data_IF_406205335909
#
_entry.id   IF_406205335909
#
_cell.length_a   1.000
_cell.length_b   1.000
_cell.length_c   1.000
_cell.angle_alpha   90.00
_cell.angle_beta   90.00
_cell.angle_gamma   90.00
#
_symmetry.space_group_name_H-M   'P 1'
#
loop_
_entity.id
_entity.type
_entity.pdbx_description
1 polymer ?
#
# COMPACT_ATOMS: atom_id res chain seq x y z
N UNK A 1 -35.44 27.92 -13.14
CA UNK A 1 -35.15 27.44 -11.66
C UNK A 1 -35.28 26.16 -11.85
N UNK A 2 -34.77 25.24 -10.89
CA UNK A 2 -33.84 23.60 -11.17
C UNK A 2 -32.82 22.96 -12.08
N UNK A 3 -32.10 23.65 -11.93
CA UNK A 3 -30.20 23.21 -12.34
C UNK A 3 -29.23 22.66 -11.76
N UNK A 4 -29.56 23.40 -10.41
CA UNK A 4 -27.98 23.54 -9.88
C UNK A 4 -28.11 22.32 -8.34
N UNK A 5 -29.01 21.47 -7.94
CA UNK A 5 -29.21 20.45 -7.18
C UNK A 5 -28.08 19.46 -7.33
N UNK A 6 -27.55 18.96 -8.77
CA UNK A 6 -27.22 17.43 -8.92
C UNK A 6 -25.59 17.50 -8.12
N UNK A 7 -24.92 18.32 -8.28
CA UNK A 7 -23.55 18.29 -8.47
C UNK A 7 -22.98 18.17 -6.64
N UNK A 8 -23.66 18.28 -5.96
CA UNK A 8 -23.28 17.49 -4.83
C UNK A 8 -23.87 16.54 -3.98
N UNK A 9 -24.80 15.90 -4.99
CA UNK A 9 -24.86 14.57 -4.62
C UNK A 9 -24.09 13.54 -4.67
N UNK A 10 -23.05 13.55 -4.93
CA UNK A 10 -21.91 12.17 -6.25
C UNK A 10 -20.93 12.57 -4.76
N UNK A 11 -20.55 13.77 -4.07
CA UNK A 11 -19.59 13.24 -2.79
C UNK A 11 -20.34 12.69 -1.93
N UNK A 12 -21.31 13.34 -0.96
CA UNK A 12 -22.23 12.54 -0.24
C UNK A 12 -22.45 11.23 -1.06
N UNK A 13 -22.88 10.28 -2.09
CA UNK A 13 -22.94 9.25 -2.42
C UNK A 13 -21.72 8.12 -2.33
N UNK A 14 -20.75 9.05 -2.50
CA UNK A 14 -19.24 7.80 -2.43
C UNK A 14 -18.32 8.03 -1.16
N UNK A 15 -19.32 9.14 -0.25
CA UNK A 15 -18.67 8.87 1.13
C UNK A 15 -20.01 7.89 1.99
N UNK A 16 -21.15 7.65 1.05
CA UNK A 16 -21.94 6.87 1.73
C UNK A 16 -21.32 5.67 1.33
N UNK A 17 -21.26 5.23 0.20
CA UNK A 17 -20.68 3.66 -0.45
C UNK A 17 -19.52 3.36 -0.02
N UNK A 18 -18.98 4.16 -0.06
CA UNK A 18 -17.34 3.46 1.36
C UNK A 18 -17.67 3.03 3.60
N UNK A 19 -18.77 3.81 3.12
CA UNK A 19 -19.63 3.76 4.83
C UNK A 19 -20.67 2.26 4.77
N UNK A 20 -21.09 2.09 3.64
CA UNK A 20 -21.35 0.78 3.03
C UNK A 20 -20.58 0.36 3.14
N UNK A 21 -19.39 -0.23 2.43
CA UNK A 21 -18.52 -0.98 2.21
C UNK A 21 -17.63 -1.73 3.58
N UNK A 22 -17.69 -0.43 4.46
CA UNK A 22 -17.15 -0.75 5.66
C UNK A 22 -17.94 -1.52 6.58
N UNK A 23 -19.34 -1.17 6.40
CA UNK A 23 -20.44 -2.19 7.35
C UNK A 23 -19.89 -3.75 6.53
N UNK A 24 -20.18 -3.91 5.49
CA UNK A 24 -19.89 -5.05 4.72
C UNK A 24 -18.87 -5.95 5.38
N UNK A 25 -17.63 -5.19 5.41
CA UNK A 25 -16.34 -5.58 6.22
C UNK A 25 -16.57 -5.92 7.26
N UNK A 26 -17.11 -5.19 8.19
CA UNK A 26 -17.52 -5.65 9.99
C UNK A 26 -18.28 -6.41 9.92
N UNK A 27 -18.95 -6.48 9.24
CA UNK A 27 -20.56 -7.87 9.06
C UNK A 27 -19.74 -9.30 8.57
N UNK A 28 -19.18 -9.16 7.74
CA UNK A 28 -18.19 -10.79 7.68
C UNK A 28 -17.30 -10.98 8.65
N UNK A 29 -16.70 -9.82 8.94
CA UNK A 29 -15.50 -10.71 10.36
C UNK A 29 -16.56 -11.00 11.21
N UNK A 30 -17.03 -10.55 11.89
CA UNK A 30 -18.29 -10.69 12.57
C UNK A 30 -19.00 -12.50 12.73
N UNK A 31 -19.64 -12.49 11.35
CA UNK A 31 -19.77 -13.71 10.97
C UNK A 31 -19.11 -14.73 11.14
N UNK A 32 -17.62 -14.46 10.58
CA UNK A 32 -16.32 -15.28 10.33
C UNK A 32 -16.17 -15.73 11.92
N UNK A 33 -16.45 -14.87 12.89
CA UNK A 33 -16.17 -15.49 14.33
C UNK A 33 -17.22 -16.44 14.66
N UNK A 34 -18.41 -15.53 14.51
CA UNK A 34 -19.47 -16.90 15.09
C UNK A 34 -18.83 -18.35 13.94
N UNK A 35 -19.08 -18.11 13.38
CA UNK A 35 -19.07 -19.59 12.54
C UNK A 35 -17.26 -20.31 13.13
N UNK A 36 -16.53 -19.53 13.23
CA UNK A 36 -15.59 -20.23 14.33
C UNK A 36 -15.73 -20.87 15.21
N UNK A 37 -16.31 -20.07 16.05
CA UNK A 37 -17.22 -20.11 17.61
C UNK A 37 -18.05 -21.72 17.48
N UNK A 38 -19.08 -21.46 16.80
CA UNK A 38 -19.61 -22.57 16.28
C UNK A 38 -18.74 -24.23 16.16
N UNK A 39 -17.62 -24.07 15.54
CA UNK A 39 -17.16 -25.21 14.67
C UNK A 39 -16.21 -25.85 15.74
N UNK A 40 -15.90 -25.13 16.86
CA UNK A 40 -14.78 -24.60 18.09
C UNK A 40 -16.01 -26.00 18.58
N UNK A 41 -16.88 -25.25 19.23
CA UNK A 41 -18.16 -25.61 19.79
C UNK A 41 -18.50 -27.39 19.65
N UNK A 42 -18.70 -27.34 18.40
CA UNK A 42 -18.87 -28.75 17.78
C UNK A 42 -18.19 -29.88 18.15
N UNK A 43 -16.63 -29.17 17.97
CA UNK A 43 -15.69 -30.05 18.16
C UNK A 43 -15.39 -30.52 19.49
N UNK A 44 -15.48 -29.68 20.44
CA UNK A 44 -15.63 -30.10 21.96
C UNK A 44 -16.78 -31.15 22.12
N UNK A 45 -17.92 -30.72 21.08
CA UNK A 45 -18.73 -32.02 22.38
C UNK A 45 -18.51 -33.27 21.45
N UNK A 46 -18.38 -33.43 19.89
CA UNK A 46 -17.47 -34.39 19.22
C UNK A 46 -16.29 -35.10 20.53
N UNK A 47 -15.44 -34.59 21.16
CA UNK A 47 -14.71 -35.28 21.91
C UNK A 47 -15.13 -35.35 23.09
N UNK A 48 -16.22 -34.86 24.07
CA UNK A 48 -16.36 -35.28 25.11
C UNK A 48 -17.39 -37.05 25.18
N UNK A 49 -17.62 -37.08 23.84
CA UNK A 49 -18.45 -38.48 23.22
C UNK A 49 -17.34 -39.13 23.44
N UNK A 50 -15.75 -38.78 23.14
CA UNK A 50 -14.91 -39.65 22.44
C UNK A 50 -13.82 -40.03 24.11
N UNK A 51 -14.34 -40.90 24.57
CA UNK A 51 -13.02 -40.95 26.48
C UNK A 51 -11.44 -41.08 25.84
N UNK A 52 -10.67 -40.00 25.80
CA UNK A 52 -9.49 -39.51 25.69
C UNK A 52 -8.86 -38.65 26.22
N UNK A 53 -7.85 -39.11 27.34
CA UNK A 53 -7.15 -38.37 27.77
C UNK A 53 -6.64 -37.12 28.51
N UNK A 54 -6.47 -36.44 29.47
CA UNK A 54 -6.36 -35.12 30.06
C UNK A 54 -5.10 -34.54 29.71
N UNK A 55 -3.90 -35.11 29.01
CA UNK A 55 -3.01 -34.38 28.09
C UNK A 55 -3.91 -33.94 27.18
N UNK A 56 -4.47 -33.99 26.72
CA UNK A 56 -4.75 -33.75 25.27
C UNK A 56 -5.94 -32.52 25.73
N UNK A 57 -6.55 -32.51 26.88
CA UNK A 57 -7.13 -31.74 27.23
C UNK A 57 -6.94 -30.13 27.16
N UNK A 58 -5.33 -30.25 27.71
CA UNK A 58 -4.72 -29.02 28.01
C UNK A 58 -4.16 -28.41 26.63
N UNK A 59 -3.96 -29.20 25.72
CA UNK A 59 -3.33 -28.87 24.51
C UNK A 59 -4.12 -28.00 23.84
N UNK A 60 -5.55 -28.42 23.73
CA UNK A 60 -6.94 -28.07 23.09
C UNK A 60 -6.73 -27.00 23.63
N UNK A 61 -6.89 -26.19 24.93
CA UNK A 61 -7.34 -25.10 26.31
C UNK A 61 -6.34 -24.14 25.86
N UNK A 62 -5.03 -24.77 25.51
CA UNK A 62 -4.21 -23.56 25.71
C UNK A 62 -4.60 -22.97 23.77
N UNK A 63 -4.55 -23.92 23.07
CA UNK A 63 -4.65 -23.45 21.49
C UNK A 63 -5.70 -22.48 21.22
N UNK A 64 -6.99 -22.63 22.08
CA UNK A 64 -8.08 -22.08 22.25
C UNK A 64 -7.57 -20.67 23.08
N UNK A 65 -7.40 -20.52 24.19
CA UNK A 65 -6.88 -19.41 24.51
C UNK A 65 -5.69 -18.75 23.51
N UNK A 66 -4.90 -18.44 22.97
CA UNK A 66 -4.45 -18.13 21.91
C UNK A 66 -5.19 -18.18 20.96
N UNK A 67 -5.97 -18.35 20.16
CA UNK A 67 -6.92 -17.93 19.50
C UNK A 67 -7.46 -16.56 19.81
N UNK A 68 -7.82 -16.54 20.85
CA UNK A 68 -9.02 -16.00 21.51
C UNK A 68 -8.00 -14.58 21.78
N UNK A 69 -6.96 -14.88 22.03
CA UNK A 69 -5.96 -13.61 22.23
C UNK A 69 -5.61 -13.06 20.74
N UNK A 70 -5.25 -13.86 19.91
CA UNK A 70 -5.02 -13.58 18.25
C UNK A 70 -6.46 -12.73 18.07
N UNK A 71 -7.33 -13.33 18.27
CA UNK A 71 -8.35 -12.41 17.80
C UNK A 71 -8.94 -11.01 18.34
N UNK A 72 -8.74 -10.95 19.57
CA UNK A 72 -8.51 -9.85 20.46
C UNK A 72 -7.64 -8.60 19.90
N UNK A 73 -6.12 -9.06 19.53
CA UNK A 73 -5.38 -8.26 19.36
C UNK A 73 -5.73 -7.68 17.81
N UNK A 74 -6.19 -8.63 16.84
CA UNK A 74 -6.87 -8.48 15.24
C UNK A 74 -7.66 -7.38 15.47
N UNK A 75 -8.95 -7.61 16.85
CA UNK A 75 -9.96 -6.31 16.83
C UNK A 75 -9.08 -5.43 17.48
N UNK A 76 -8.47 -5.43 18.18
CA UNK A 76 -7.61 -4.03 18.54
C UNK A 76 -6.77 -3.18 17.54
N UNK A 77 -6.40 -3.93 16.78
CA UNK A 77 -5.37 -2.86 15.64
C UNK A 77 -6.58 -3.07 14.32
N UNK A 78 -7.40 -3.30 13.77
CA UNK A 78 -8.69 -3.49 13.05
C UNK A 78 -9.37 -1.72 13.73
N UNK A 79 -10.12 -1.96 14.84
CA UNK A 79 -10.31 -0.27 16.02
C UNK A 79 -9.24 0.60 15.81
N UNK A 80 -7.68 0.10 15.90
CA UNK A 80 -7.19 1.25 16.02
C UNK A 80 -7.23 1.90 14.61
N UNK A 81 -6.42 1.19 13.61
CA UNK A 81 -6.87 1.63 12.28
C UNK A 81 -8.03 2.36 11.63
N UNK A 82 -8.88 1.69 12.04
CA UNK A 82 -10.43 2.36 11.53
C UNK A 82 -10.36 3.39 12.16
N UNK A 83 -9.99 3.98 13.33
CA UNK A 83 -10.19 5.13 14.21
C UNK A 83 -9.27 6.18 13.28
N UNK A 84 -8.35 5.37 12.95
CA UNK A 84 -6.82 6.36 11.74
C UNK A 84 -7.90 7.01 10.73
N UNK A 85 -7.85 6.09 9.87
CA UNK A 85 -9.08 6.45 8.73
C UNK A 85 -10.21 7.47 8.83
N UNK A 86 -10.86 7.72 10.18
CA UNK A 86 -12.00 7.90 10.41
C UNK A 86 -11.29 9.82 11.02
N UNK A 87 -10.54 9.54 11.29
CA UNK A 87 -9.46 10.87 11.56
C UNK A 87 -8.82 11.57 10.57
N UNK A 88 -8.59 10.73 9.33
CA UNK A 88 -8.40 10.96 8.34
C UNK A 88 -9.30 11.74 7.38
N UNK A 89 -10.00 11.33 7.90
CA UNK A 89 -11.94 11.16 6.93
C UNK A 89 -11.96 12.49 7.71
N UNK A 90 -12.31 12.94 8.56
CA UNK A 90 -12.85 14.60 9.05
C UNK A 90 -11.78 15.11 8.66
N UNK A 91 -10.75 15.25 8.63
CA UNK A 91 -9.51 15.99 7.89
C UNK A 91 -9.54 16.34 6.67
N UNK A 92 -10.06 15.43 5.93
CA UNK A 92 -10.29 15.34 4.59
C UNK A 92 -11.55 16.65 4.31
N UNK A 93 -12.63 16.16 4.90
CA UNK A 93 -13.90 17.05 4.81
C UNK A 93 -13.58 18.35 5.84
N UNK A 94 -13.10 18.72 6.62
CA UNK A 94 -12.46 19.98 7.19
C UNK A 94 -11.89 20.68 5.79
N UNK A 95 -10.62 20.31 5.02
CA UNK A 95 -10.10 21.24 4.23
C UNK A 95 -11.33 21.17 2.82
N UNK A 96 -12.20 20.38 2.80
CA UNK A 96 -13.23 19.85 1.58
C UNK A 96 -14.42 21.62 2.04
N UNK A 97 -14.53 21.87 3.11
CA UNK A 97 -15.02 22.64 4.09
C UNK A 97 -14.26 24.26 3.37
N UNK A 98 -13.29 24.11 3.64
CA UNK A 98 -12.58 25.75 3.38
C UNK A 98 -12.28 25.94 2.37
N UNK A 99 -12.45 24.89 1.39
CA UNK A 99 -12.36 25.10 -0.24
C UNK A 99 -13.74 25.39 -0.37
N UNK A 100 -14.74 25.16 0.24
CA UNK A 100 -16.02 25.87 -0.48
C UNK A 100 -15.91 26.82 -0.21
N UNK A 101 -15.63 27.21 1.32
CA UNK A 101 -16.07 28.67 1.65
C UNK A 101 -14.92 29.76 0.82
N UNK A 102 -13.87 29.52 0.63
CA UNK A 102 -13.02 29.84 -0.35
C UNK A 102 -13.54 30.53 -1.54
N UNK A 103 -14.07 29.64 -2.19
CA UNK A 103 -14.98 29.46 -3.45
C UNK A 103 -15.76 30.34 -3.71
N UNK A 104 -17.23 30.05 -2.05
CA UNK A 104 -18.25 31.33 -2.04
C UNK A 104 -17.69 32.59 -1.79
N UNK A 105 -16.30 33.21 -1.12
CA UNK A 105 -15.90 34.34 -0.95
C UNK A 105 -15.45 34.70 -1.94
N UNK A 106 -14.93 33.99 -3.25
CA UNK A 106 -14.31 34.31 -3.98
C UNK A 106 -15.37 34.60 -5.42
N UNK A 107 -16.86 34.07 -5.27
CA UNK A 107 -17.82 34.26 -6.14
C UNK A 107 -18.74 35.48 -5.32
N UNK A 108 -18.73 36.40 -4.26
CA UNK A 108 -19.16 36.94 -4.09
C UNK A 108 -18.35 38.46 -4.31
N UNK A 109 -17.21 38.51 -3.71
CA UNK A 109 -15.81 39.12 -4.51
C UNK A 109 -15.99 39.36 -5.96
N UNK A 110 -16.40 38.81 -6.88
CA UNK A 110 -16.73 38.85 -8.18
C UNK A 110 -18.31 39.65 -8.88
N UNK A 111 -19.08 39.11 -7.40
CA UNK A 111 -20.10 39.91 -8.03
C UNK A 111 -20.19 41.45 -7.49
N UNK A 112 -19.60 41.75 -6.58
CA UNK A 112 -19.29 43.04 -5.86
C UNK A 112 -18.47 43.54 -7.51
N UNK A 113 -17.42 43.55 -8.04
CA UNK A 113 -17.13 43.83 -8.94
C UNK A 113 -17.67 43.80 -10.31
N UNK A 114 -18.61 42.66 -10.69
CA UNK A 114 -19.36 43.37 -11.99
C UNK A 114 -20.19 44.30 -11.60
N UNK A 115 -21.01 44.80 -10.44
CA UNK A 115 -21.78 45.07 -10.17
C UNK A 115 -21.08 46.61 -9.74
N UNK A 116 -20.02 47.54 -9.25
CA UNK A 116 -19.13 48.11 -9.57
C UNK A 116 -18.93 48.68 -10.52
N UNK A 117 -18.52 47.84 -11.54
CA UNK A 117 -18.19 48.12 -13.31
C UNK A 117 -19.24 48.28 -14.23
N UNK A 118 -20.40 47.63 -13.76
CA UNK A 118 -22.06 48.44 -14.07
C UNK A 118 -22.51 50.04 -14.03
N UNK A 119 -22.24 49.76 -12.61
CA UNK A 119 -22.34 51.82 -12.06
C UNK A 119 -21.24 52.84 -12.76
N UNK A 120 -20.13 52.05 -13.24
CA UNK A 120 -18.78 53.02 -13.55
C UNK A 120 -19.22 53.28 -15.09
N UNK A 121 -19.19 52.22 -15.63
CA UNK A 121 -19.15 52.64 -17.21
C UNK A 121 -20.49 53.03 -17.89
N UNK A 122 -21.76 53.23 -17.52
CA UNK A 122 -23.13 53.12 -17.98
C UNK A 122 -23.47 52.45 -19.32
N UNK A 123 -23.07 51.68 -19.61
CA UNK A 123 -23.38 50.59 -20.75
C UNK A 123 -23.82 49.28 -20.50
N UNK A 124 -25.18 49.19 -20.54
CA UNK A 124 -25.48 47.75 -20.28
C UNK A 124 -24.92 46.69 -21.28
N UNK A 125 -24.33 46.96 -22.20
CA UNK A 125 -24.04 46.29 -23.53
C UNK A 125 -22.82 45.27 -23.84
N UNK A 126 -21.95 45.21 -22.65
CA UNK A 126 -20.40 44.47 -23.54
C UNK A 126 -19.69 44.06 -22.25
N UNK A 127 -19.93 42.94 -21.80
CA UNK A 127 -19.39 42.30 -20.93
C UNK A 127 -17.52 42.29 -21.16
N UNK A 128 -16.80 42.99 -19.98
CA UNK A 128 -15.20 43.13 -20.52
C UNK A 128 -14.65 41.97 -20.69
N UNK A 129 -13.55 41.96 -21.55
CA UNK A 129 -12.91 40.73 -21.63
C UNK A 129 -12.14 40.09 -20.85
N UNK A 130 -12.25 40.68 -19.01
CA UNK A 130 -11.38 40.59 -18.20
C UNK A 130 -12.53 38.86 -17.62
N UNK A 131 -13.78 39.22 -17.75
CA UNK A 131 -14.66 38.33 -17.05
C UNK A 131 -14.89 37.38 -17.95
N UNK A 132 -13.70 36.88 -18.99
CA UNK A 132 -14.49 35.85 -20.00
C UNK A 132 -13.18 34.65 -19.30
N UNK A 133 -12.25 35.21 -17.95
CA UNK A 133 -11.51 34.18 -17.55
C UNK A 133 -12.29 33.05 -16.70
N UNK A 134 -13.30 33.47 -16.08
CA UNK A 134 -14.32 32.54 -15.42
C UNK A 134 -14.71 31.46 -16.46
N UNK A 135 -15.18 32.32 -17.69
CA UNK A 135 -15.47 30.61 -18.86
C UNK A 135 -14.22 29.71 -19.34
N UNK A 136 -12.83 30.39 -19.09
CA UNK A 136 -12.27 29.77 -19.49
C UNK A 136 -11.69 28.44 -17.73
N UNK A 137 -11.94 29.55 -17.23
CA UNK A 137 -11.70 28.53 -15.85
C UNK A 137 -12.50 27.46 -15.54
N UNK A 138 -13.76 27.71 -15.93
CA UNK A 138 -14.59 26.93 -15.73
C UNK A 138 -14.78 25.73 -16.86
N UNK A 139 -14.30 26.18 -18.32
CA UNK A 139 -13.56 24.81 -19.25
C UNK A 139 -12.48 23.93 -18.83
N UNK A 140 -11.75 24.62 -18.04
CA UNK A 140 -10.68 23.82 -17.61
C UNK A 140 -10.91 22.84 -16.30
N UNK A 141 -11.71 23.28 -15.99
CA UNK A 141 -12.41 22.17 -14.88
C UNK A 141 -13.30 21.22 -15.44
N UNK A 142 -14.71 21.42 -16.43
CA UNK A 142 -15.47 20.76 -16.50
C UNK A 142 -15.97 20.54 -17.69
N UNK A 143 -14.75 20.66 -19.01
CA UNK A 143 -14.52 20.12 -20.30
C UNK A 143 -15.27 21.69 -21.41
N UNK A 144 -15.56 21.94 -22.36
CA UNK A 144 -15.69 22.65 -22.89
C UNK A 144 -17.44 22.13 -23.63
N UNK A 145 -17.35 23.91 -23.67
CA UNK A 145 -19.14 23.54 -23.90
C UNK A 145 -19.62 24.09 -25.46
N UNK A 146 -20.36 23.66 -26.06
CA UNK A 146 -20.61 23.69 -27.79
C UNK A 146 -20.87 24.85 -28.09
N UNK A 147 -19.57 25.40 -29.13
CA UNK A 147 -19.09 27.01 -29.88
C UNK A 147 -20.42 27.44 -30.19
N UNK A 148 -20.94 28.30 -29.61
CA UNK A 148 -21.84 29.62 -30.68
C UNK A 148 -21.14 30.67 -31.57
N UNK A 149 -21.49 30.88 -32.98
CA UNK A 149 -20.69 31.48 -33.73
C UNK A 149 -21.02 32.90 -33.19
N UNK A 150 -19.71 33.69 -33.80
CA UNK A 150 -19.31 35.83 -33.46
C UNK A 150 -19.69 36.03 -34.79
N UNK A 151 -20.90 37.06 -34.15
CA UNK A 151 -20.69 38.07 -34.93
C UNK A 151 -19.96 39.44 -35.09
N UNK A 152 -19.32 39.85 -36.35
CA UNK A 152 -18.54 41.37 -36.54
C UNK A 152 -18.78 42.60 -35.99
N UNK A 153 -17.90 43.19 -34.67
CA UNK A 153 -18.39 44.45 -35.47
C UNK A 153 -16.58 45.32 -35.08
N UNK A 154 -16.65 46.25 -35.74
CA UNK A 154 -15.10 46.93 -36.08
C UNK A 154 -15.66 48.62 -34.95
N UNK A 155 -14.57 48.60 -34.27
CA UNK A 155 -14.42 50.01 -33.46
C UNK A 155 -13.27 50.58 -32.38
N UNK A 156 -12.44 51.19 -33.14
CA UNK A 156 -11.10 51.94 -32.96
C UNK A 156 -12.07 52.62 -31.44
N UNK A 157 -10.98 52.63 -30.12
CA UNK A 157 -11.17 53.49 -28.98
C UNK A 157 -10.23 53.12 -28.15
N UNK A 158 -8.83 54.31 -28.23
CA UNK A 158 -7.85 54.91 -27.25
C UNK A 158 -8.55 55.00 -26.22
N UNK A 159 -8.44 54.83 -24.50
CA UNK A 159 -8.53 55.97 -23.96
C UNK A 159 -7.78 54.87 -22.44
N UNK A 160 -6.56 55.53 -22.09
CA UNK A 160 -5.15 55.08 -20.79
C UNK A 160 -6.03 55.13 -19.57
N UNK A 161 -5.61 54.21 -18.37
CA UNK A 161 -5.98 54.14 -17.79
C UNK A 161 -4.72 53.24 -16.69
N UNK A 162 -4.25 54.49 -16.08
CA UNK A 162 -2.85 54.51 -15.07
C UNK A 162 -3.00 52.51 -14.09
N UNK A 163 -2.16 52.06 -13.97
CA UNK A 163 -2.07 51.48 -13.23
C UNK A 163 -2.23 51.13 -11.80
N UNK A 164 -3.31 50.77 -11.66
CA UNK A 164 -3.21 50.67 -9.75
C UNK A 164 -2.94 49.19 -9.47
N UNK A 165 -1.65 48.83 -8.65
CA UNK A 165 -1.05 47.67 -8.14
C UNK A 165 -2.02 47.39 -6.68
N UNK A 166 -3.00 46.50 -7.32
CA UNK A 166 -3.54 45.37 -6.27
C UNK A 166 -3.66 43.76 -6.55
N UNK A 167 -2.62 43.79 -6.14
CA UNK A 167 -1.97 41.98 -6.43
C UNK A 167 -2.75 40.80 -6.16
N UNK A 168 -3.05 40.71 -7.09
CA UNK A 168 -4.25 39.13 -6.48
C UNK A 168 -2.98 38.24 -6.30
N UNK A 169 -3.34 37.11 -5.55
CA UNK A 169 -2.08 36.14 -5.34
C UNK A 169 -1.64 35.88 -6.80
N UNK A 170 -0.80 35.88 -7.05
CA UNK A 170 -0.74 36.00 -8.92
C UNK A 170 -1.10 34.33 -9.32
N UNK A 171 -1.12 34.28 -10.71
CA UNK A 171 -1.61 32.83 -11.20
C UNK A 171 -0.33 32.05 -10.94
N UNK A 172 0.90 32.26 -10.62
CA UNK A 172 1.54 31.32 -10.31
C UNK A 172 1.83 30.83 -8.72
N UNK A 173 1.21 32.07 -7.80
CA UNK A 173 0.83 31.34 -6.52
C UNK A 173 -0.17 30.48 -6.26
N UNK A 174 -1.38 30.41 -7.21
CA UNK A 174 -2.35 29.61 -7.21
C UNK A 174 -1.74 28.02 -7.90
N UNK A 175 -1.04 28.35 -8.88
CA UNK A 175 -0.42 27.50 -9.66
C UNK A 175 0.68 26.67 -8.85
N UNK A 176 1.16 26.96 -7.85
CA UNK A 176 2.19 26.44 -6.88
C UNK A 176 1.34 25.62 -5.83
N UNK A 177 0.19 26.16 -5.23
CA UNK A 177 -0.61 25.75 -4.48
C UNK A 177 -1.31 24.65 -5.19
N UNK A 178 -1.90 24.56 -6.11
CA UNK A 178 -2.17 23.16 -6.99
C UNK A 178 -0.90 22.44 -7.29
N UNK A 179 0.22 22.76 -7.12
CA UNK A 179 1.20 21.65 -7.06
C UNK A 179 1.49 20.83 -6.47
N UNK A 180 1.50 21.61 -5.43
CA UNK A 180 1.43 20.98 -3.89
C UNK A 180 0.39 20.09 -3.33
N UNK A 181 -0.48 20.38 -3.53
CA UNK A 181 -1.80 19.78 -3.44
C UNK A 181 -1.82 18.53 -4.30
N UNK A 182 -1.52 19.10 -5.04
CA UNK A 182 -1.65 17.29 -5.95
C UNK A 182 -0.40 16.45 -5.89
N UNK A 183 1.04 16.59 -5.15
CA UNK A 183 2.01 16.31 -5.07
C UNK A 183 1.27 15.33 -3.47
N UNK A 184 0.12 16.30 -2.65
CA UNK A 184 0.38 15.48 -1.68
C UNK A 184 -0.86 14.48 -1.62
N UNK A 185 -1.69 15.00 -2.81
CA UNK A 185 -2.98 13.77 -3.04
C UNK A 185 -2.26 12.27 -4.05
N UNK A 186 -1.15 12.99 -4.76
CA UNK A 186 -0.73 11.33 -5.51
C UNK A 186 0.07 11.05 -3.85
N UNK A 187 1.01 11.06 -3.14
CA UNK A 187 1.22 10.90 -2.54
C UNK A 187 0.49 9.88 -1.54
N UNK A 188 -0.59 10.56 -0.98
CA UNK A 188 -1.17 10.46 -0.12
C UNK A 188 -1.91 8.60 -0.67
N UNK A 189 -2.42 8.59 -2.38
CA UNK A 189 -2.95 7.50 -3.18
C UNK A 189 -2.05 6.63 -3.26
N UNK A 190 -0.39 6.75 -3.56
CA UNK A 190 0.12 5.85 -3.84
C UNK A 190 0.68 5.45 -2.39
N UNK A 191 0.33 6.25 -0.81
CA UNK A 191 0.50 5.63 0.24
C UNK A 191 -0.67 4.48 0.54
N UNK A 192 -1.78 4.93 0.33
CA UNK A 192 -2.99 4.11 0.33
C UNK A 192 -2.58 3.00 -0.55
N UNK A 193 -2.64 3.05 -2.08
CA UNK A 193 -2.59 1.93 -2.67
C UNK A 193 -1.42 1.01 -1.98
N UNK A 194 -0.38 1.49 -1.57
CA UNK A 194 0.67 0.49 -0.67
C UNK A 194 0.34 -0.11 0.43
N UNK A 195 -0.06 0.89 1.02
CA UNK A 195 -1.28 0.68 2.30
C UNK A 195 -2.17 -0.66 1.93
N UNK A 196 -2.81 -0.64 1.05
CA UNK A 196 -4.01 -1.29 0.73
C UNK A 196 -3.18 -2.92 -0.57
N UNK A 197 -2.39 -2.42 -0.99
CA UNK A 197 -1.19 -3.63 -1.26
C UNK A 197 -0.79 -4.63 -0.14
N UNK A 198 -0.38 -3.49 0.84
CA UNK A 198 -0.12 -4.15 2.31
C UNK A 198 -0.87 -4.59 2.99
N UNK A 199 -2.15 -4.26 3.31
CA UNK A 199 -2.90 -4.10 4.33
C UNK A 199 -4.16 -5.69 4.08
N UNK A 200 -4.29 -5.46 2.54
CA UNK A 200 -5.16 -7.14 2.13
C UNK A 200 -3.96 -7.78 2.15
N UNK A 201 -4.04 -9.21 3.12
CA UNK A 201 -3.41 -10.66 3.33
C UNK A 201 -1.74 -10.81 2.76
N UNK A 202 -1.65 -11.39 3.53
CA UNK A 202 -0.41 -12.26 3.64
C UNK A 202 0.39 -12.24 2.82
N UNK A 203 1.74 -11.75 2.95
CA UNK A 203 2.64 -11.50 1.37
C UNK A 203 2.43 -13.03 0.35
N UNK A 204 2.19 -12.80 -0.87
CA UNK A 204 2.02 -14.00 -1.23
C UNK A 204 3.70 -14.70 -1.71
N UNK A 205 3.72 -15.72 -1.25
CA UNK A 205 4.79 -16.89 -1.59
C UNK A 205 5.32 -16.08 -2.29
N UNK A 206 6.82 -15.75 -2.60
CA UNK A 206 7.80 -15.75 -3.97
C UNK A 206 8.34 -17.67 -4.17
N UNK A 207 8.16 -17.79 -4.97
CA UNK A 207 8.22 -19.24 -5.76
C UNK A 207 9.38 -18.66 -7.05
N UNK A 208 10.71 -19.45 -6.67
CA UNK A 208 11.57 -19.30 -8.14
C UNK A 208 12.56 -20.26 -7.74
N UNK A 209 13.37 -20.64 -8.98
CA UNK A 209 14.31 -22.07 -9.04
C UNK A 209 15.53 -21.24 -9.56
N UNK A 210 16.55 -22.29 -8.96
CA UNK A 210 17.86 -22.07 -9.16
C UNK A 210 17.87 -22.95 -10.55
N UNK A 211 18.24 -22.56 -11.90
CA UNK A 211 18.68 -23.37 -12.57
C UNK A 211 20.36 -23.24 -12.81
N UNK A 212 20.49 -24.50 -13.59
CA UNK A 212 22.21 -24.82 -13.92
C UNK A 212 22.76 -24.87 -12.57
N UNK A 213 22.18 -25.80 -11.67
CA UNK A 213 22.76 -26.16 -10.05
C UNK A 213 23.90 -26.85 -10.41
N UNK A 214 24.36 -27.58 -10.87
CA UNK A 214 25.90 -27.99 -11.26
C UNK A 214 26.81 -27.33 -11.33
N UNK A 215 26.64 -26.32 -12.20
CA UNK A 215 27.52 -25.00 -12.30
C UNK A 215 27.63 -24.09 -10.93
N UNK A 216 26.20 -24.00 -10.27
CA UNK A 216 26.34 -23.45 -9.09
C UNK A 216 27.05 -24.08 -8.34
N UNK A 217 26.88 -25.63 -7.68
CA UNK A 217 27.97 -26.35 -6.79
C UNK A 217 29.48 -26.07 -7.55
N UNK A 218 29.82 -26.35 -8.40
CA UNK A 218 30.83 -26.26 -9.17
C UNK A 218 31.87 -25.05 -8.82
N UNK A 219 31.00 -24.01 -8.72
CA UNK A 219 30.99 -22.41 -8.38
C UNK A 219 31.38 -22.92 -7.05
N UNK A 220 30.84 -22.67 -6.29
CA UNK A 220 30.71 -22.76 -5.02
C UNK A 220 31.92 -24.21 -4.31
N UNK A 221 32.38 -24.79 -5.09
CA UNK A 221 33.66 -25.73 -4.89
C UNK A 221 35.12 -24.56 -4.73
N UNK A 222 35.02 -23.98 -5.90
CA UNK A 222 36.06 -23.44 -6.76
C UNK A 222 36.34 -22.01 -5.44
N UNK A 223 35.03 -21.57 -4.92
CA UNK A 223 35.51 -19.90 -4.73
C UNK A 223 35.00 -20.40 -2.96
N UNK A 224 34.77 -20.94 -2.58
CA UNK A 224 34.62 -21.78 -1.14
C UNK A 224 33.03 -21.28 -0.70
N UNK A 225 32.44 -20.19 -1.47
CA UNK A 225 30.76 -20.24 -1.59
C UNK A 225 30.27 -19.56 -2.83
N UNK A 226 29.31 -19.25 -3.33
CA UNK A 226 28.42 -18.88 -3.61
C UNK A 226 27.21 -18.36 -3.36
N UNK A 227 26.51 -17.25 -3.56
CA UNK A 227 25.17 -16.44 -3.37
C UNK A 227 23.98 -16.92 -4.62
N UNK A 228 23.22 -17.16 -4.81
CA UNK A 228 22.06 -17.32 -5.52
C UNK A 228 20.81 -16.76 -5.27
N UNK A 229 20.39 -15.15 -5.94
CA UNK A 229 18.97 -14.42 -5.61
C UNK A 229 18.23 -14.95 -6.50
N UNK A 230 17.26 -14.46 -5.76
CA UNK A 230 15.51 -14.23 -6.92
C UNK A 230 16.09 -13.52 -7.61
N UNK A 231 14.94 -13.19 -8.97
CA UNK A 231 15.30 -12.76 -10.44
C UNK A 231 15.04 -10.92 -9.75
N UNK A 232 14.22 -11.06 -8.46
CA UNK A 232 13.77 -9.53 -8.46
C UNK A 232 13.65 -9.17 -6.80
N UNK A 233 13.51 -8.32 -6.24
CA UNK A 233 13.00 -7.67 -5.20
C UNK A 233 11.47 -7.75 -5.11
N UNK A 234 11.13 -8.30 -4.17
CA UNK A 234 9.47 -8.04 -3.60
C UNK A 234 8.95 -7.41 -2.50
N UNK A 235 8.17 -6.69 -2.23
CA UNK A 235 7.65 -6.45 -1.10
C UNK A 235 6.47 -7.35 -0.60
N UNK A 236 7.45 -7.47 0.68
CA UNK A 236 6.68 -8.25 1.90
C UNK A 236 6.17 -7.39 3.21
N UNK A 237 4.68 -7.34 3.51
CA UNK A 237 4.37 -6.57 5.03
C UNK A 237 5.24 -4.91 4.83
N UNK A 238 5.38 -4.52 3.15
CA UNK A 238 5.87 -3.45 3.04
C UNK A 238 7.26 -3.10 3.19
N UNK A 239 8.02 -4.40 3.44
CA UNK A 239 9.45 -4.29 3.48
C UNK A 239 9.84 -4.82 1.86
N UNK A 240 10.36 -3.84 1.46
CA UNK A 240 11.50 -4.71 -0.08
C UNK A 240 12.59 -5.70 0.72
N UNK A 241 12.16 -6.92 -0.12
CA UNK A 241 13.20 -7.99 0.54
C UNK A 241 13.59 -8.59 -1.41
N UNK A 242 15.33 -9.07 -1.35
CA UNK A 242 15.56 -10.32 -2.19
C UNK A 242 16.02 -11.63 -0.80
N UNK A 243 15.26 -12.14 -1.09
CA UNK A 243 15.37 -13.33 -1.11
C UNK A 243 16.07 -14.63 -1.64
N UNK A 244 17.45 -15.09 -1.26
CA UNK A 244 18.11 -16.16 -2.18
C UNK A 244 18.94 -17.04 -1.23
N UNK A 245 20.10 -17.92 -1.78
CA UNK A 245 20.45 -18.75 -0.76
C UNK A 245 21.97 -18.41 -1.33
N UNK A 246 22.42 -19.02 -0.46
CA UNK A 246 23.89 -19.34 -0.11
C UNK A 246 24.85 -20.91 -0.33
N UNK A 247 25.41 -21.17 -0.80
CA UNK A 247 25.95 -22.74 -0.56
C UNK A 247 27.49 -21.97 -0.57
N UNK A 248 27.62 -22.68 0.70
CA UNK A 248 28.92 -22.67 1.27
C UNK A 248 29.78 -24.26 0.98
N UNK A 249 31.11 -23.89 0.86
CA UNK A 249 31.92 -25.49 0.92
C UNK A 249 33.06 -25.17 1.85
N UNK A 250 32.56 -26.18 2.84
CA UNK A 250 33.54 -25.67 3.69
C UNK A 250 34.11 -27.63 4.29
N UNK A 251 35.22 -28.05 4.29
CA UNK A 251 35.95 -29.31 4.45
C UNK A 251 35.52 -30.48 3.12
N UNK A 252 35.37 -30.18 1.86
CA UNK A 252 34.59 -30.81 1.17
C UNK A 252 33.12 -30.81 0.99
N UNK A 253 32.85 -30.61 2.00
CA UNK A 253 31.27 -30.54 2.16
C UNK A 253 30.23 -28.99 2.25
N UNK A 254 29.51 -29.48 1.14
CA UNK A 254 28.58 -28.46 0.74
C UNK A 254 27.22 -28.13 1.50
N UNK A 255 27.07 -27.00 2.02
CA UNK A 255 25.98 -26.24 2.92
C UNK A 255 24.93 -25.70 2.29
N UNK A 256 23.90 -25.72 1.63
CA UNK A 256 22.60 -24.22 1.24
C UNK A 256 22.35 -23.65 3.02
N UNK A 257 22.22 -22.50 2.85
CA UNK A 257 21.62 -21.78 3.73
C UNK A 257 21.00 -20.24 2.91
N UNK A 258 20.23 -20.30 4.06
CA UNK A 258 19.51 -19.11 3.27
C UNK A 258 19.98 -17.66 3.66
N UNK A 259 19.76 -16.91 2.79
CA UNK A 259 20.10 -15.52 2.42
C UNK A 259 19.06 -14.35 2.65
N UNK A 260 18.96 -13.79 2.91
CA UNK A 260 18.03 -12.42 2.49
C UNK A 260 18.53 -11.20 2.16
N UNK A 261 18.41 -10.10 1.59
CA UNK A 261 18.32 -8.72 1.36
C UNK A 261 17.59 -7.47 1.49
N UNK A 262 17.82 -7.05 2.37
CA UNK A 262 16.91 -6.18 2.57
C UNK A 262 17.16 -4.74 1.58
N UNK A 263 16.53 -3.96 0.97
CA UNK A 263 16.44 -2.94 0.11
C UNK A 263 15.43 -2.00 0.35
N UNK A 264 16.17 -0.30 0.19
CA UNK A 264 15.36 0.55 0.41
C UNK A 264 13.63 0.09 -0.73
N UNK A 265 13.22 0.43 0.13
CA UNK A 265 11.48 0.90 0.00
C UNK A 265 10.90 2.05 0.20
N UNK A 266 10.00 2.52 -0.66
CA UNK A 266 8.96 3.57 -0.87
C UNK A 266 8.33 4.01 0.39
N UNK A 267 8.46 2.54 1.32
CA UNK A 267 7.14 2.82 2.53
C UNK A 267 8.32 3.08 3.65
N UNK A 268 9.64 2.78 3.68
CA UNK A 268 10.68 2.13 4.62
C UNK A 268 10.59 3.59 5.87
N UNK A 269 10.07 4.62 5.89
CA UNK A 269 9.36 5.42 6.86
C UNK A 269 8.04 5.23 7.67
N UNK A 270 7.25 4.67 7.13
CA UNK A 270 6.14 3.82 7.89
C UNK A 270 6.17 2.47 8.32
N UNK A 271 7.31 1.93 7.96
CA UNK A 271 7.98 0.70 8.98
C UNK A 271 8.27 0.74 9.87
N UNK A 272 8.12 -0.49 10.90
CA UNK A 272 9.00 -0.36 12.43
C UNK A 272 10.48 -0.78 11.78
N UNK A 273 11.12 -0.65 12.36
CA UNK A 273 12.48 -1.38 12.22
C UNK A 273 13.24 -1.65 14.01
N UNK A 274 14.33 -2.51 13.52
CA UNK A 274 14.37 -3.88 12.59
C UNK A 274 13.36 -4.42 12.25
N UNK A 275 13.47 -5.16 10.93
CA UNK A 275 12.48 -5.59 10.36
C UNK A 275 12.26 -6.81 11.34
N UNK A 276 11.15 -7.38 12.01
CA UNK A 276 10.42 -7.99 12.78
C UNK A 276 9.78 -8.80 12.55
N UNK A 277 10.17 -10.05 11.66
CA UNK A 277 8.61 -11.02 10.80
C UNK A 277 9.12 -12.15 11.22
N UNK A 278 8.88 -13.38 10.98
CA UNK A 278 8.95 -14.92 10.61
C UNK A 278 8.98 -15.04 9.81
N UNK A 279 10.28 -15.46 8.96
CA UNK A 279 10.32 -15.57 7.62
C UNK A 279 11.13 -17.50 7.72
N UNK A 280 10.28 -17.63 6.63
CA UNK A 280 10.67 -19.19 6.09
C UNK A 280 11.01 -19.79 4.82
N UNK A 281 12.27 -20.43 4.81
CA UNK A 281 12.43 -20.50 2.83
C UNK A 281 12.08 -22.23 3.29
N UNK A 282 11.40 -22.55 1.91
CA UNK A 282 11.45 -23.65 1.58
C UNK A 282 12.24 -24.30 0.54
N UNK A 283 12.64 -25.66 0.54
CA UNK A 283 13.17 -26.31 -0.19
C UNK A 283 12.00 -26.86 -1.08
N UNK A 284 11.25 -27.10 -2.42
CA UNK A 284 10.23 -27.62 -2.76
C UNK A 284 10.42 -29.19 -3.85
N UNK A 285 10.13 -29.86 -3.23
CA UNK A 285 10.13 -31.45 -4.34
C UNK A 285 9.60 -31.26 -5.56
N UNK A 286 9.87 -31.19 -6.53
CA UNK A 286 9.38 -31.26 -8.13
C UNK A 286 8.46 -32.23 -8.17
N UNK A 287 8.26 -32.91 -7.90
CA UNK A 287 7.33 -34.36 -8.03
C UNK A 287 5.93 -33.98 -6.64
N UNK A 288 6.39 -33.09 -5.75
CA UNK A 288 5.74 -32.93 -4.55
C UNK A 288 5.80 -32.15 -3.81
N UNK A 289 4.28 -30.99 -4.48
CA UNK A 289 4.41 -29.97 -3.25
C UNK A 289 4.67 -29.69 -1.79
N UNK A 290 4.20 -30.94 -1.13
CA UNK A 290 4.04 -30.89 -0.20
C UNK A 290 5.11 -31.62 0.41
N UNK A 291 5.78 -31.96 0.14
CA UNK A 291 7.52 -32.66 0.56
C UNK A 291 8.70 -31.66 0.39
N UNK A 292 8.70 -30.52 1.41
CA UNK A 292 9.31 -29.73 1.24
C UNK A 292 10.49 -29.51 2.70
N UNK A 293 11.63 -29.11 2.96
CA UNK A 293 12.25 -28.86 3.59
C UNK A 293 12.34 -27.44 3.81
N UNK A 294 12.27 -27.12 5.08
CA UNK A 294 11.96 -25.74 5.47
C UNK A 294 13.21 -24.93 6.54
N UNK A 295 13.72 -23.70 6.12
CA UNK A 295 14.50 -23.08 6.90
C UNK A 295 13.62 -21.82 7.50
N UNK A 296 13.34 -21.92 8.76
CA UNK A 296 12.44 -20.80 9.67
C UNK A 296 13.70 -20.01 10.40
N UNK A 297 12.93 -18.49 10.62
CA UNK A 297 13.46 -17.72 11.40
C UNK A 297 12.94 -16.92 11.78
N UNK A 298 12.55 -16.24 12.77
CA UNK A 298 12.23 -15.06 13.43
C UNK A 298 12.81 -14.12 13.71
N UNK A 299 13.24 -13.14 12.75
CA UNK A 299 14.05 -11.87 12.60
C UNK A 299 13.45 -10.77 13.92
N UNK A 300 12.82 -10.76 14.50
CA UNK A 300 12.77 -10.15 15.57
C UNK A 300 13.76 -10.44 16.86
N UNK A 301 13.98 -11.81 17.21
CA UNK A 301 15.02 -12.02 18.03
C UNK A 301 16.31 -12.06 17.80
N UNK A 302 16.63 -11.36 16.41
CA UNK A 302 18.18 -10.95 16.01
C UNK A 302 18.05 -9.61 15.56
N UNK A 303 19.20 -8.79 16.46
CA UNK A 303 19.37 -7.51 16.07
C UNK A 303 20.75 -7.29 14.92
N UNK A 304 20.16 -7.53 13.93
CA UNK A 304 21.63 -7.34 13.04
C UNK A 304 21.11 -6.33 11.98
N UNK A 305 22.56 -5.81 11.74
CA UNK A 305 22.61 -4.33 10.96
C UNK A 305 21.47 -4.56 9.55
N UNK A 306 21.75 -5.86 8.95
CA UNK A 306 21.29 -6.13 7.60
C UNK A 306 19.48 -5.83 7.39
N UNK A 307 18.68 -5.74 8.83
CA UNK A 307 17.63 -6.16 9.05
C UNK A 307 16.85 -4.61 9.42
N UNK A 308 17.96 -3.67 9.25
CA UNK A 308 17.73 -2.04 9.97
C UNK A 308 16.99 -1.87 8.70
N UNK A 309 16.15 -0.37 9.12
CA UNK A 309 16.40 0.70 7.97
C UNK A 309 17.38 0.71 7.06
N UNK A 310 17.38 0.71 5.60
CA UNK A 310 18.66 1.30 4.79
C UNK A 310 18.46 2.41 4.40
N UNK A 311 20.12 2.75 4.64
CA UNK A 311 21.13 3.85 4.51
C UNK A 311 20.97 4.28 3.22
N UNK A 312 21.08 3.56 2.38
CA UNK A 312 21.34 3.13 0.68
C UNK A 312 20.83 2.63 0.21
N UNK A 313 20.79 2.14 -1.19
CA UNK A 313 19.69 1.29 -2.07
C UNK A 313 19.31 0.33 -1.49
N UNK A 314 20.62 -0.19 -0.70
CA UNK A 314 20.37 -1.75 0.04
C UNK A 314 20.99 -2.07 1.01
N UNK A 315 20.71 -3.36 1.80
CA UNK A 315 21.42 -3.79 3.27
C UNK A 315 23.00 -4.54 2.75
N UNK A 316 23.65 -4.91 3.43
CA UNK A 316 24.24 -5.91 3.56
C UNK A 316 23.64 -7.29 3.79
N UNK A 317 23.63 -8.18 2.79
CA UNK A 317 22.89 -9.43 3.05
C UNK A 317 22.98 -9.92 4.28
N UNK A 318 22.01 -10.98 4.66
CA UNK A 318 22.23 -11.43 5.93
C UNK A 318 21.98 -13.36 5.85
N UNK A 319 22.93 -13.78 6.34
CA UNK A 319 22.61 -15.14 6.17
C UNK A 319 22.94 -15.78 7.27
N UNK A 320 21.87 -16.87 7.46
CA UNK A 320 21.19 -17.89 8.46
C UNK A 320 21.52 -19.08 8.82
N UNK A 321 22.22 -19.19 9.82
CA UNK A 321 23.08 -20.29 10.36
C UNK A 321 22.53 -21.77 10.03
N UNK A 322 21.31 -22.04 9.92
CA UNK A 322 20.69 -23.04 9.70
C UNK A 322 21.21 -23.29 8.45
N UNK A 323 21.36 -24.58 7.95
CA UNK A 323 22.15 -25.10 6.90
C UNK A 323 21.64 -26.36 6.77
N UNK A 324 21.78 -26.65 5.29
CA UNK A 324 20.93 -28.13 5.08
C UNK A 324 22.37 -28.61 4.01
N UNK A 325 22.47 -29.84 4.06
CA UNK A 325 23.31 -30.67 3.19
C UNK A 325 22.92 -30.68 1.94
N UNK A 326 24.02 -30.19 0.58
CA UNK A 326 23.10 -30.45 -0.92
C UNK A 326 22.99 -32.10 -0.98
N UNK A 327 23.95 -32.74 -0.26
CA UNK A 327 24.15 -34.40 -0.80
C UNK A 327 22.53 -35.24 -0.36
N UNK A 328 22.08 -34.32 1.11
CA UNK A 328 20.45 -34.74 1.36
C UNK A 328 19.73 -33.97 0.61
N UNK A 329 19.99 -32.67 -0.54
CA UNK A 329 18.83 -32.97 -1.16
C UNK A 329 18.99 -33.46 -2.77
N UNK A 330 19.70 -33.90 -2.98
CA UNK A 330 20.66 -34.73 -4.29
C UNK A 330 20.01 -36.28 -3.79
N UNK A 331 20.39 -36.83 -2.55
CA UNK A 331 19.39 -38.12 -2.17
C UNK A 331 18.02 -37.84 -2.11
N UNK A 332 17.62 -37.29 -1.74
CA UNK A 332 16.13 -36.93 -1.33
C UNK A 332 14.95 -36.75 -2.85
N UNK A 333 15.72 -36.74 -4.16
CA UNK A 333 15.37 -36.18 -5.33
C UNK A 333 14.91 -34.73 -5.55
N UNK A 334 15.26 -33.85 -4.62
CA UNK A 334 14.48 -32.09 -4.66
C UNK A 334 15.65 -31.64 -5.65
N UNK A 335 16.25 -32.10 -6.57
CA UNK A 335 17.82 -31.77 -7.62
C UNK A 335 16.67 -32.52 -8.33
N UNK A 336 16.13 -31.75 -9.68
CA UNK A 336 15.91 -33.17 -11.20
C UNK A 336 15.69 -31.80 -12.28
N UNK A 337 16.84 -31.91 -13.45
CA UNK A 337 16.80 -31.73 -14.27
C UNK A 337 17.70 -30.16 -14.09
N UNK A 338 18.79 -30.56 -13.67
CA UNK A 338 19.77 -29.49 -13.23
C UNK A 338 19.28 -27.94 -12.52
N UNK A 339 17.69 -28.42 -11.71
CA UNK A 339 17.26 -27.42 -10.93
C UNK A 339 17.14 -28.17 -9.46
N UNK A 340 17.13 -26.72 -8.69
CA UNK A 340 16.24 -26.37 -7.34
C UNK A 340 15.29 -25.74 -7.37
N UNK A 341 14.30 -25.66 -6.62
CA UNK A 341 12.58 -25.04 -6.04
C UNK A 341 12.61 -24.48 -4.94
N UNK A 342 12.35 -23.32 -4.76
CA UNK A 342 12.63 -22.31 -3.79
C UNK A 342 11.13 -21.84 -3.59
N UNK A 343 10.64 -21.79 -2.73
CA UNK A 343 9.47 -20.89 -1.94
C UNK A 343 9.57 -20.36 -0.61
N UNK A 344 9.78 -18.68 -0.48
CA UNK A 344 9.88 -18.05 0.29
C UNK A 344 8.87 -17.51 0.86
N UNK A 345 8.44 -17.11 2.32
CA UNK A 345 7.13 -16.77 2.65
C UNK A 345 7.22 -15.97 4.01
N UNK A 346 6.56 -14.71 4.16
CA UNK A 346 6.70 -14.35 5.40
C UNK A 346 6.01 -14.22 6.14
N UNK A 347 5.50 -14.05 7.57
CA UNK A 347 4.49 -13.97 8.02
C UNK A 347 4.43 -12.87 9.21
N UNK A 348 3.09 -12.15 9.89
CA UNK A 348 3.19 -11.04 9.92
C UNK A 348 4.10 -11.15 11.91
#
# INVERSE_FOLDING_TARGET
MNGKRAANKNTDSDASQAMEMFGQVEHRISSLHVYLQEKVEALLKDKESSRAGTASENIVADSLRCLDEMVKENRRVSSAALSKIQEAAMQLSEIGTTIQQALQQQKEEMKELKTWWRCSTGDDDEEPAYMNITSQTKALLFGPEPERKPGKKDGEGDTGCRAIESRPASAQDLNHFRAEVHEKLCLLVTACNAILENTHRASKPLKWSINAWTKTISKASQEGRTNVFAAKTKYFYGYSVLPGVEILTKDAVQFLRFVIQVHKGAYDHLLTWPMAKKICLKVVHPENAEKTLSISLDTGMHNVPGLHMPKGPKNRSVVFERKILVSELEKAGFITDDKLNLKFEVFP
#
